data_IF_984927591098
#
_entry.id   IF_984927591098
#
_cell.length_a   1.000
_cell.length_b   1.000
_cell.length_c   1.000
_cell.angle_alpha   90.00
_cell.angle_beta   90.00
_cell.angle_gamma   90.00
#
_symmetry.space_group_name_H-M   'P 1'
#
loop_
_entity.id
_entity.type
_entity.pdbx_description
1 polymer ?
#
# COMPACT_ATOMS: atom_id res chain seq x y z
N UNK A 1 6.96 20.96 0.04
CA UNK A 1 6.12 21.40 -1.55
C UNK A 1 5.33 20.03 -0.97
N UNK A 2 3.54 20.01 -1.72
CA UNK A 2 2.76 19.41 -0.94
C UNK A 2 2.49 18.65 -2.18
N UNK A 3 2.59 17.07 -2.74
CA UNK A 3 2.08 16.51 -3.59
C UNK A 3 0.24 16.50 -3.54
N UNK A 4 0.04 15.86 -5.02
CA UNK A 4 -1.69 15.04 -4.89
C UNK A 4 -1.31 13.76 -4.49
N UNK A 5 -2.25 13.28 -3.96
CA UNK A 5 -2.68 11.87 -3.74
C UNK A 5 -3.90 11.18 -4.56
N UNK A 6 -3.96 10.45 -4.85
CA UNK A 6 -5.21 9.36 -5.02
C UNK A 6 -5.10 8.53 -4.25
N UNK A 7 -6.81 7.62 -3.80
CA UNK A 7 -7.40 6.59 -3.36
C UNK A 7 -6.97 5.30 -3.87
N UNK A 8 -5.96 5.09 -4.66
CA UNK A 8 -5.43 3.89 -5.48
C UNK A 8 -6.53 3.16 -6.30
N UNK A 9 -7.90 3.83 -6.29
CA UNK A 9 -8.85 3.50 -7.42
C UNK A 9 -8.66 2.80 -8.49
N UNK A 10 -9.15 2.19 -9.57
CA UNK A 10 -8.67 1.61 -10.48
C UNK A 10 -9.70 2.49 -11.75
N UNK A 11 -8.74 3.57 -12.13
CA UNK A 11 -9.36 4.81 -13.03
C UNK A 11 -8.88 4.08 -14.34
N UNK A 12 -9.69 4.74 -15.43
CA UNK A 12 -9.98 4.68 -17.02
C UNK A 12 -10.16 5.70 -17.96
N UNK A 13 -10.04 7.35 -17.27
CA UNK A 13 -10.02 8.10 -18.03
C UNK A 13 -8.99 9.27 -16.70
N UNK A 14 -8.25 9.74 -17.64
CA UNK A 14 -7.40 10.90 -16.85
C UNK A 14 -7.73 12.37 -18.13
N UNK A 15 -7.53 13.40 -17.34
CA UNK A 15 -7.37 15.09 -17.86
C UNK A 15 -6.40 14.84 -19.20
N UNK A 16 -6.45 15.25 -20.08
CA UNK A 16 -5.77 15.10 -21.44
C UNK A 16 -3.88 15.80 -20.91
N UNK A 17 -3.89 16.17 -20.28
CA UNK A 17 -2.51 17.21 -19.42
C UNK A 17 -2.16 15.80 -18.46
N UNK A 18 -2.67 14.57 -18.13
CA UNK A 18 -2.65 14.15 -17.01
C UNK A 18 -1.80 12.54 -17.70
N UNK A 19 -0.63 12.06 -17.48
CA UNK A 19 -0.10 10.75 -18.10
C UNK A 19 -0.21 9.79 -17.36
N UNK A 20 -0.75 8.39 -17.41
CA UNK A 20 -0.46 7.34 -16.64
C UNK A 20 0.51 6.75 -16.25
N UNK A 21 1.22 6.93 -15.56
CA UNK A 21 2.70 6.21 -15.23
C UNK A 21 2.51 4.72 -14.22
N UNK A 22 3.05 3.45 -14.64
CA UNK A 22 2.70 2.29 -14.40
C UNK A 22 3.60 1.45 -14.61
N UNK A 23 4.00 0.45 -13.23
CA UNK A 23 4.99 -0.68 -13.71
C UNK A 23 4.76 -1.93 -15.03
N UNK A 24 5.75 -1.56 -15.44
CA UNK A 24 6.02 -2.99 -16.72
C UNK A 24 7.11 -3.84 -16.39
N UNK A 25 6.97 -4.59 -17.30
CA UNK A 25 8.54 -5.17 -18.14
C UNK A 25 9.23 -4.67 -19.43
N UNK A 26 10.02 -4.95 -19.14
CA UNK A 26 11.24 -4.84 -20.96
C UNK A 26 10.69 -5.72 -21.65
N UNK A 27 10.12 -6.74 -21.38
CA UNK A 27 9.35 -7.03 -22.83
C UNK A 27 8.38 -6.31 -23.86
N UNK A 28 7.72 -5.84 -22.90
CA UNK A 28 6.45 -4.94 -23.08
C UNK A 28 5.16 -5.54 -23.06
N UNK A 29 5.29 -6.66 -22.22
CA UNK A 29 3.83 -7.81 -21.90
C UNK A 29 2.88 -6.56 -21.09
N UNK A 30 1.78 -6.31 -21.57
CA UNK A 30 0.78 -5.33 -20.49
C UNK A 30 -0.45 -6.21 -20.60
N UNK A 31 -0.50 -7.80 -20.32
CA UNK A 31 -1.77 -8.11 -19.90
C UNK A 31 -2.46 -8.06 -18.65
N UNK A 32 -2.01 -7.75 -17.73
CA UNK A 32 -2.34 -8.17 -16.51
C UNK A 32 -2.27 -6.29 -15.60
N UNK A 33 -2.83 -6.24 -14.68
CA UNK A 33 -2.60 -5.00 -13.46
C UNK A 33 -2.84 -3.78 -14.28
N UNK A 34 -2.10 -3.00 -13.63
CA UNK A 34 -1.90 -1.25 -13.91
C UNK A 34 -1.38 -1.36 -15.65
N UNK A 35 -0.56 -2.34 -15.58
CA UNK A 35 -0.24 -2.51 -17.35
C UNK A 35 -1.12 -2.55 -18.11
N UNK A 36 -2.42 -3.62 -17.81
CA UNK A 36 -3.57 -3.77 -18.80
C UNK A 36 -4.72 -2.50 -19.11
N UNK A 37 -4.76 -2.01 -17.60
CA UNK A 37 -5.12 -0.11 -17.61
C UNK A 37 -4.80 0.32 -18.65
N UNK A 38 -3.48 0.11 -18.53
CA UNK A 38 -2.31 1.32 -19.07
C UNK A 38 -2.80 1.19 -21.22
N UNK A 39 -2.79 -0.09 -21.25
CA UNK A 39 -2.57 -0.47 -23.00
C UNK A 39 -4.30 -0.76 -23.03
N UNK A 40 -5.33 -0.56 -22.70
CA UNK A 40 -6.76 -0.78 -22.54
C UNK A 40 -7.39 1.00 -22.73
N UNK A 41 -6.93 2.00 -21.91
CA UNK A 41 -7.23 3.31 -21.60
C UNK A 41 -6.38 4.23 -21.91
N UNK A 42 -4.49 4.06 -21.92
CA UNK A 42 -4.18 5.18 -21.71
C UNK A 42 -3.36 5.19 -23.28
N UNK A 43 -3.13 4.17 -24.19
CA UNK A 43 -2.60 3.93 -25.50
C UNK A 43 -0.92 3.33 -25.24
N UNK A 44 -0.98 2.69 -23.93
CA UNK A 44 0.49 1.80 -23.31
C UNK A 44 0.67 0.68 -24.99
N UNK A 45 1.41 0.66 -25.28
CA UNK A 45 2.06 -0.13 -26.74
C UNK A 45 2.34 -1.45 -26.60
N UNK A 46 1.97 -2.41 -27.02
CA UNK A 46 2.63 -3.71 -26.63
C UNK A 46 4.37 -3.73 -27.03
N UNK A 47 4.72 -4.60 -26.44
CA UNK A 47 5.97 -4.30 -26.75
C UNK A 47 7.22 -3.22 -26.39
N UNK A 48 6.62 -1.94 -25.87
CA UNK A 48 7.09 -1.29 -25.29
C UNK A 48 7.24 -1.07 -23.71
N UNK A 49 8.06 -1.34 -23.16
CA UNK A 49 8.48 -1.60 -21.77
C UNK A 49 8.92 -0.34 -20.92
N UNK A 50 9.38 0.42 -21.49
CA UNK A 50 9.54 1.50 -21.03
C UNK A 50 9.01 2.91 -21.70
N UNK A 51 9.21 3.83 -20.13
CA UNK A 51 9.08 5.45 -21.08
C UNK A 51 7.27 5.93 -21.90
N UNK A 52 7.44 6.47 -22.58
CA UNK A 52 6.29 7.64 -23.24
C UNK A 52 5.60 6.62 -23.99
N UNK A 53 4.65 6.45 -23.93
CA UNK A 53 3.70 5.67 -25.15
C UNK A 53 2.18 6.60 -24.88
N UNK A 54 1.52 7.34 -25.87
CA UNK A 54 -0.02 7.56 -25.70
C UNK A 54 -0.31 8.44 -25.02
N UNK A 55 -1.19 8.10 -23.77
CA UNK A 55 -1.59 8.97 -22.54
C UNK A 55 -0.76 8.16 -21.19
N UNK A 56 0.31 7.43 -21.24
CA UNK A 56 0.85 6.56 -20.36
C UNK A 56 2.51 6.97 -20.48
N UNK A 57 3.49 6.66 -19.36
CA UNK A 57 4.80 6.10 -18.96
C UNK A 57 5.25 5.07 -18.48
N UNK A 58 6.01 3.72 -18.94
CA UNK A 58 5.85 2.78 -18.28
C UNK A 58 7.36 2.77 -17.35
N UNK A 59 7.38 2.61 -16.32
CA UNK A 59 9.13 2.26 -15.32
C UNK A 59 8.95 1.12 -15.49
N UNK A 60 10.16 -0.15 -16.35
CA UNK A 60 10.15 -1.30 -16.11
C UNK A 60 10.56 -1.82 -14.63
N UNK A 61 9.85 -2.36 -13.83
CA UNK A 61 10.20 -3.32 -12.47
C UNK A 61 10.21 -5.12 -12.97
N UNK A 62 10.42 -5.48 -14.19
CA UNK A 62 10.46 -7.37 -13.97
C UNK A 62 11.63 -6.87 -15.42
N UNK A 63 12.25 -7.57 -15.65
CA UNK A 63 12.88 -7.93 -17.01
C UNK A 63 12.85 -8.56 -18.16
N UNK A 64 13.44 -8.75 -19.14
CA UNK A 64 12.58 -9.18 -20.17
C UNK A 64 12.01 -10.56 -20.55
N UNK A 65 12.49 -11.58 -19.09
CA UNK A 65 11.94 -12.77 -18.84
C UNK A 65 11.10 -12.51 -17.95
N UNK A 66 10.23 -11.71 -17.19
CA UNK A 66 9.14 -10.99 -16.50
C UNK A 66 9.75 -12.01 -14.94
N UNK A 67 10.75 -11.56 -14.54
CA UNK A 67 11.52 -11.59 -13.52
C UNK A 67 11.74 -10.14 -12.82
N UNK A 68 11.39 -9.98 -11.41
CA UNK A 68 11.90 -9.11 -10.36
C UNK A 68 13.50 -8.58 -10.47
N UNK A 69 13.42 -7.26 -11.19
CA UNK A 69 14.63 -6.84 -11.45
C UNK A 69 15.29 -5.88 -9.98
N UNK A 70 16.24 -6.00 -9.70
CA UNK A 70 17.14 -5.73 -8.50
C UNK A 70 16.47 -3.99 -8.25
N UNK A 71 16.36 -3.79 -7.17
CA UNK A 71 16.14 -1.96 -6.65
C UNK A 71 16.70 -1.38 -7.44
N UNK A 72 17.90 -1.23 -7.42
CA UNK A 72 19.15 -0.68 -8.52
C UNK A 72 18.88 -0.15 -9.81
N UNK A 73 18.69 -1.24 -10.46
CA UNK A 73 17.97 -1.32 -11.98
C UNK A 73 16.45 0.11 -11.93
N UNK A 74 15.60 -0.62 -10.93
CA UNK A 74 14.61 0.41 -11.00
C UNK A 74 14.64 1.51 -10.63
N UNK A 75 15.64 1.98 -9.40
CA UNK A 75 15.99 3.08 -9.18
C UNK A 75 16.71 3.96 -10.22
N UNK A 76 17.06 3.34 -11.46
CA UNK A 76 17.94 4.20 -12.39
C UNK A 76 16.70 4.85 -13.61
N UNK A 77 15.42 3.83 -13.38
CA UNK A 77 13.98 4.01 -14.30
C UNK A 77 13.64 5.09 -13.70
N UNK A 78 13.51 5.21 -12.17
CA UNK A 78 13.02 6.32 -11.78
C UNK A 78 13.35 7.76 -11.93
N UNK A 79 14.69 7.55 -11.64
CA UNK A 79 15.59 9.17 -12.00
C UNK A 79 15.43 9.01 -13.57
N UNK A 80 15.20 8.25 -14.52
CA UNK A 80 15.15 8.54 -15.80
C UNK A 80 13.44 9.49 -16.07
N UNK A 81 12.77 8.80 -15.20
CA UNK A 81 11.51 9.75 -14.86
C UNK A 81 11.14 11.23 -14.46
N UNK A 82 12.22 11.34 -12.75
CA UNK A 82 12.33 12.09 -12.34
C UNK A 82 12.77 13.67 -13.56
N UNK A 83 13.41 13.16 -14.11
CA UNK A 83 14.36 14.07 -14.81
C UNK A 83 12.99 14.79 -16.33
N UNK A 84 12.84 13.22 -16.52
CA UNK A 84 11.16 13.73 -17.78
C UNK A 84 10.74 14.63 -17.20
N UNK A 85 9.58 14.36 -15.81
CA UNK A 85 8.70 14.54 -15.00
C UNK A 85 8.96 16.22 -14.96
N UNK A 86 10.12 16.77 -14.87
CA UNK A 86 11.00 18.03 -14.24
C UNK A 86 10.44 18.87 -15.41
N UNK A 87 11.00 18.18 -16.50
CA UNK A 87 10.98 18.58 -17.92
C UNK A 87 10.07 18.92 -18.58
N UNK A 88 8.95 18.97 -18.40
CA UNK A 88 7.52 18.73 -18.83
C UNK A 88 6.61 19.19 -17.81
N UNK A 89 6.73 20.63 -17.11
CA UNK A 89 6.23 21.06 -15.98
C UNK A 89 4.62 21.58 -16.12
N UNK A 90 4.03 21.11 -17.52
CA UNK A 90 2.55 22.01 -17.02
C UNK A 90 1.71 20.16 -17.70
N UNK A 91 2.84 19.12 -17.95
CA UNK A 91 2.00 17.85 -17.37
C UNK A 91 2.48 17.77 -16.27
N UNK A 92 0.63 16.64 -16.05
CA UNK A 92 0.81 15.84 -14.42
C UNK A 92 0.93 14.40 -14.88
N UNK A 93 1.18 13.53 -13.92
CA UNK A 93 1.53 12.37 -13.58
C UNK A 93 1.33 11.72 -12.90
N UNK A 94 0.21 10.68 -13.09
CA UNK A 94 -0.88 10.06 -12.28
C UNK A 94 0.16 8.65 -11.96
N UNK A 95 1.14 8.34 -10.75
CA UNK A 95 1.85 7.39 -10.35
C UNK A 95 0.83 6.06 -9.73
N UNK A 96 0.87 5.00 -10.43
CA UNK A 96 0.43 3.70 -9.48
C UNK A 96 1.08 3.33 -8.62
N UNK A 97 0.94 2.79 -7.40
CA UNK A 97 1.55 1.15 -6.65
C UNK A 97 2.66 0.83 -7.66
N UNK A 98 3.36 1.30 -8.36
CA UNK A 98 4.49 0.71 -9.83
C UNK A 98 5.12 -0.48 -8.30
N UNK A 99 5.34 -1.05 -9.18
CA UNK A 99 6.24 -2.54 -8.82
C UNK A 99 5.83 -3.61 -7.26
N UNK A 100 4.04 -2.87 -6.70
CA UNK A 100 4.01 -3.26 -5.68
C UNK A 100 3.15 -4.63 -5.50
N UNK A 101 2.70 -4.84 -6.77
CA UNK A 101 1.58 -5.92 -7.50
C UNK A 101 2.74 -6.86 -7.68
N UNK A 102 2.66 -7.46 -9.30
CA UNK A 102 3.32 -8.63 -9.74
C UNK A 102 4.72 -8.63 -9.60
N UNK A 103 5.23 -7.41 -9.86
CA UNK A 103 6.99 -7.57 -9.07
C UNK A 103 7.36 -7.87 -7.51
N UNK A 104 6.60 -8.20 -6.54
CA UNK A 104 6.59 -8.50 -5.03
C UNK A 104 7.28 -7.67 -4.43
N UNK A 105 7.51 -6.10 -4.67
CA UNK A 105 8.17 -4.94 -4.24
C UNK A 105 7.30 -4.54 -2.97
N UNK A 106 7.63 -3.91 -1.86
CA UNK A 106 7.07 -3.07 -0.62
C UNK A 106 6.91 -2.10 -0.95
N UNK A 107 6.09 -1.40 -1.32
CA UNK A 107 5.80 0.20 -0.70
C UNK A 107 6.79 1.36 -0.52
N UNK A 108 7.59 0.33 1.25
CA UNK A 108 8.65 0.89 1.62
C UNK A 108 10.22 0.55 0.91
N UNK A 109 10.09 0.43 -0.49
CA UNK A 109 11.01 -0.45 -1.40
C UNK A 109 10.88 0.82 -2.23
N UNK A 110 9.86 0.93 -2.74
CA UNK A 110 9.21 1.23 -3.83
C UNK A 110 9.41 3.56 -3.77
N UNK A 111 8.57 3.79 -2.46
CA UNK A 111 8.14 5.04 -2.74
C UNK A 111 9.35 6.01 -2.31
N UNK A 112 10.24 5.58 -1.70
CA UNK A 112 11.47 6.57 -1.48
C UNK A 112 12.15 6.79 -2.51
N UNK A 113 12.20 6.12 -3.78
CA UNK A 113 12.96 6.34 -4.62
C UNK A 113 12.56 7.37 -5.48
N UNK A 114 11.29 8.12 -5.60
CA UNK A 114 10.64 9.09 -5.95
C UNK A 114 10.88 10.54 -4.87
N UNK A 115 11.47 10.61 -4.21
CA UNK A 115 11.95 11.43 -2.89
C UNK A 115 12.48 12.28 -3.95
N UNK A 116 12.34 13.63 -3.87
CA UNK A 116 12.81 15.18 -4.14
C UNK A 116 12.15 15.17 -5.91
N UNK A 117 11.22 14.28 -6.20
CA UNK A 117 10.77 14.53 -7.86
C UNK A 117 9.68 15.85 -7.83
N UNK A 118 9.86 16.49 -9.48
CA UNK A 118 9.04 17.59 -9.50
C UNK A 118 7.65 17.39 -8.94
N UNK A 119 6.84 18.30 -8.67
CA UNK A 119 6.22 18.60 -7.60
C UNK A 119 4.93 18.06 -8.90
N UNK A 120 4.97 18.12 -10.23
CA UNK A 120 3.85 17.95 -11.15
C UNK A 120 3.61 15.82 -11.13
N UNK A 121 3.69 15.84 -10.26
CA UNK A 121 3.54 14.00 -10.01
C UNK A 121 2.30 14.17 -8.81
N UNK A 122 1.47 12.50 -9.09
CA UNK A 122 0.15 12.74 -8.20
C UNK A 122 0.55 11.13 -7.77
N UNK A 123 0.58 11.12 -6.97
CA UNK A 123 0.64 9.65 -6.03
C UNK A 123 -0.42 8.89 -5.17
N UNK A 124 0.14 7.60 -5.12
CA UNK A 124 -0.91 6.85 -4.39
C UNK A 124 -0.96 7.02 -2.75
N UNK A 125 -1.89 7.45 -2.13
CA UNK A 125 -1.67 7.26 -0.92
C UNK A 125 -0.86 7.11 -0.13
N UNK A 126 -0.86 5.73 -0.53
CA UNK A 126 -0.04 4.50 0.04
C UNK A 126 1.85 5.30 -0.01
N UNK A 127 2.24 5.95 -0.93
CA UNK A 127 3.75 6.38 -0.86
C UNK A 127 3.78 7.57 -0.63
N UNK A 128 2.62 8.61 0.20
CA UNK A 128 2.59 9.68 0.61
C UNK A 128 3.52 9.45 2.12
N UNK A 129 4.01 8.33 3.41
CA UNK A 129 4.40 8.50 4.05
C UNK A 129 6.62 8.28 3.75
N UNK A 130 6.43 7.76 2.53
CA UNK A 130 7.94 8.00 2.27
C UNK A 130 8.16 9.36 0.75
N UNK A 131 7.21 9.92 0.71
CA UNK A 131 7.82 10.95 -0.01
C UNK A 131 8.12 12.41 0.51
N UNK A 132 6.76 12.60 1.43
CA UNK A 132 7.09 13.85 2.08
C UNK A 132 7.81 14.08 2.95
N UNK A 133 8.69 14.63 2.94
CA UNK A 133 9.50 15.39 4.46
C UNK A 133 9.17 15.38 5.98
N UNK A 134 7.89 15.29 6.05
CA UNK A 134 7.54 15.46 7.20
C UNK A 134 7.01 14.05 7.88
N UNK A 135 6.53 13.35 6.72
CA UNK A 135 5.93 12.07 6.87
C UNK A 135 7.15 10.91 8.71
N UNK A 136 7.68 11.01 8.77
CA UNK A 136 8.36 10.98 10.03
C UNK A 136 7.48 10.81 11.46
N UNK A 137 6.99 12.21 11.53
CA UNK A 137 6.24 12.24 12.92
C UNK A 137 4.27 11.46 12.79
N UNK A 138 4.32 11.18 11.15
CA UNK A 138 3.02 10.38 11.16
C UNK A 138 2.80 8.97 12.03
N UNK A 139 3.84 8.54 11.77
CA UNK A 139 3.58 6.79 12.23
C UNK A 139 4.49 6.44 13.32
N UNK A 140 3.96 6.62 14.53
CA UNK A 140 4.00 6.10 16.03
C UNK A 140 4.75 5.05 15.70
N UNK A 141 5.54 4.71 16.58
CA UNK A 141 6.19 2.87 17.09
C UNK A 141 5.29 1.98 18.03
N UNK A 142 4.76 0.83 16.94
CA UNK A 142 3.74 -0.32 17.50
C UNK A 142 4.18 -0.32 19.19
N UNK A 143 3.28 0.14 19.89
CA UNK A 143 3.55 -1.00 21.01
C UNK A 143 2.01 -1.96 21.47
N UNK A 144 2.28 -2.95 22.48
CA UNK A 144 1.04 -3.63 22.78
C UNK A 144 -0.20 -2.77 22.86
N UNK A 145 0.24 -1.63 24.29
CA UNK A 145 -1.16 -0.85 24.83
C UNK A 145 -1.84 -0.42 23.37
N UNK A 146 -0.91 0.15 22.11
CA UNK A 146 -1.80 0.65 21.04
C UNK A 146 -2.58 -0.52 20.34
N UNK A 147 -1.49 -1.46 19.82
CA UNK A 147 -2.45 -2.18 19.12
C UNK A 147 -3.49 -3.00 19.58
N UNK A 148 -3.35 -3.38 20.89
CA UNK A 148 -4.92 -3.62 21.64
C UNK A 148 -5.88 -2.80 22.10
N UNK A 149 -5.45 -1.48 21.43
CA UNK A 149 -6.56 -0.74 21.84
C UNK A 149 -7.42 -0.56 20.33
N UNK A 150 -7.04 -1.18 19.39
CA UNK A 150 -8.09 -1.04 18.16
C UNK A 150 -7.99 -2.23 17.58
N UNK A 151 -6.89 -2.63 17.72
CA UNK A 151 -7.43 -5.11 17.41
C UNK A 151 -8.12 -5.42 18.40
N UNK A 152 -9.50 -5.17 18.44
CA UNK A 152 -10.31 -5.58 19.42
C UNK A 152 -11.93 -5.69 18.90
N UNK A 153 -12.55 -6.52 19.59
CA UNK A 153 -14.01 -6.94 19.17
C UNK A 153 -14.88 -5.39 18.97
N UNK A 154 -14.76 -4.96 20.53
CA UNK A 154 -15.31 -3.30 20.78
C UNK A 154 -15.01 -1.76 19.11
N UNK A 155 -13.67 -1.94 18.53
CA UNK A 155 -13.24 -1.32 17.56
C UNK A 155 -13.60 -1.98 16.10
N UNK A 156 -13.24 -3.42 16.06
CA UNK A 156 -13.35 -3.83 14.88
C UNK A 156 -14.45 -4.36 14.13
N UNK A 157 -15.50 -4.80 15.62
CA UNK A 157 -16.75 -4.42 15.33
C UNK A 157 -17.56 -3.65 15.53
N UNK A 158 -17.56 -2.28 15.26
CA UNK A 158 -18.14 -1.41 16.04
C UNK A 158 -18.66 -0.73 15.77
N UNK A 159 -20.06 -1.80 14.48
CA UNK A 159 -21.46 -1.67 14.26
C UNK A 159 -22.38 -2.33 15.30
N UNK A 160 -21.89 -3.21 15.79
CA UNK A 160 -22.13 -4.41 17.10
C UNK A 160 -22.17 -3.49 17.98
N UNK A 161 -21.11 -2.44 18.29
CA UNK A 161 -20.97 -2.12 19.93
C UNK A 161 -21.55 0.02 20.21
N UNK A 162 -22.36 0.21 18.57
CA UNK A 162 -23.18 1.24 18.87
C UNK A 162 -22.34 2.34 18.65
N UNK A 163 -21.36 1.97 17.89
CA UNK A 163 -20.59 3.35 17.19
C UNK A 163 -21.15 3.15 15.76
N UNK A 164 -21.38 4.23 15.24
CA UNK A 164 -21.55 4.67 13.37
C UNK A 164 -20.46 4.37 12.92
N UNK A 165 -18.91 4.70 13.16
CA UNK A 165 -18.37 4.65 12.22
C UNK A 165 -16.29 4.22 13.25
N UNK A 166 -15.57 4.01 12.45
CA UNK A 166 -14.63 3.56 13.29
C UNK A 166 -14.13 4.65 13.95
N UNK A 167 -14.00 5.51 13.55
CA UNK A 167 -13.44 7.47 14.08
C UNK A 167 -14.35 7.32 15.31
N UNK A 168 -15.55 6.65 15.65
CA UNK A 168 -16.30 7.15 16.81
C UNK A 168 -15.81 6.09 17.54
N UNK A 169 -15.23 5.09 17.47
CA UNK A 169 -15.22 3.65 18.06
C UNK A 169 -13.23 4.13 18.38
N UNK A 170 -13.10 4.92 17.85
CA UNK A 170 -11.50 5.29 17.95
C UNK A 170 -11.55 6.14 18.89
N UNK A 171 -12.44 7.28 19.01
CA UNK A 171 -12.47 7.99 19.83
C UNK A 171 -13.06 7.94 20.88
N UNK A 172 -13.42 6.41 21.69
CA UNK A 172 -13.98 5.48 23.01
C UNK A 172 -12.19 5.32 23.85
N UNK A 173 -11.21 5.27 22.79
CA UNK A 173 -10.10 4.56 23.07
C UNK A 173 -8.98 5.44 23.76
N UNK A 174 -7.63 5.33 24.26
CA UNK A 174 -6.49 6.45 25.10
C UNK A 174 -5.77 6.65 23.67
N UNK A 175 -5.83 6.90 22.50
CA UNK A 175 -4.88 6.48 21.57
C UNK A 175 -4.42 8.08 21.46
N UNK A 176 -3.71 8.18 21.27
CA UNK A 176 -3.39 9.85 20.65
C UNK A 176 -3.79 10.06 18.84
N UNK A 177 -3.50 11.05 18.34
CA UNK A 177 -4.40 11.47 17.46
C UNK A 177 -3.39 10.47 16.65
N UNK A 178 -2.17 10.49 16.38
CA UNK A 178 -1.11 9.85 15.60
C UNK A 178 -1.41 8.17 15.65
N UNK A 179 -1.80 7.61 16.60
CA UNK A 179 -1.75 6.11 16.74
C UNK A 179 -3.55 6.22 16.29
N UNK A 180 -4.45 6.86 16.47
CA UNK A 180 -5.98 6.97 15.35
C UNK A 180 -5.95 7.03 14.07
N UNK A 181 -4.31 7.96 13.95
CA UNK A 181 -4.61 8.10 12.03
C UNK A 181 -4.06 7.07 11.81
N UNK A 182 -3.02 6.00 12.20
CA UNK A 182 -2.90 4.84 11.76
C UNK A 182 -3.47 3.24 11.99
N UNK A 183 -4.65 3.40 13.14
CA UNK A 183 -5.47 2.84 13.50
C UNK A 183 -6.52 2.25 12.31
N UNK A 184 -7.07 4.04 11.55
CA UNK A 184 -7.67 4.23 10.73
C UNK A 184 -7.58 3.99 9.35
N UNK A 185 -5.99 3.81 9.05
CA UNK A 185 -5.46 3.39 7.87
C UNK A 185 -5.66 1.81 8.05
N UNK A 186 -5.15 0.98 8.74
CA UNK A 186 -5.71 -0.79 8.88
C UNK A 186 -6.64 -0.50 9.24
N UNK A 187 -8.17 -0.14 9.67
CA UNK A 187 -9.08 -0.42 9.61
C UNK A 187 -10.09 -0.23 8.40
N UNK A 188 -9.77 0.76 7.93
CA UNK A 188 -10.24 0.94 6.30
C UNK A 188 -9.40 0.08 5.33
N UNK A 189 -8.25 -0.55 5.57
CA UNK A 189 -8.14 -1.30 4.65
C UNK A 189 -8.65 -2.57 4.06
N UNK A 190 -9.23 -2.65 3.16
CA UNK A 190 -10.21 -3.90 2.78
C UNK A 190 -9.05 -4.83 2.43
N UNK A 191 -8.99 -5.79 3.07
CA UNK A 191 -8.51 -7.30 2.48
C UNK A 191 -9.39 -8.89 2.36
N UNK A 192 -10.88 -8.41 3.22
CA UNK A 192 -11.64 -9.56 3.33
C UNK A 192 -13.00 -8.93 2.76
N UNK A 193 -13.74 -9.32 2.08
CA UNK A 193 -14.15 -11.01 1.41
C UNK A 193 -12.68 -10.69 0.12
N UNK A 194 -12.12 -9.79 -0.27
CA UNK A 194 -11.37 -8.96 -1.54
C UNK A 194 -10.72 -8.01 -0.80
N UNK A 195 -9.23 -8.02 -1.81
CA UNK A 195 -8.71 -6.25 -1.43
C UNK A 195 -8.99 -5.19 -2.33
N UNK A 196 -8.89 -4.19 -2.05
CA UNK A 196 -8.86 -2.93 -3.19
C UNK A 196 -8.79 -3.62 -4.65
N UNK A 197 -7.95 -4.59 -5.31
CA UNK A 197 -7.72 -4.86 -6.22
C UNK A 197 -8.94 -6.08 -6.97
N UNK A 198 -9.45 -6.45 -6.01
CA UNK A 198 -10.96 -6.95 -6.09
C UNK A 198 -10.26 -8.99 -5.90
N UNK A 199 -9.00 -9.09 -5.30
CA UNK A 199 -8.24 -10.35 -5.47
C UNK A 199 -8.80 -11.09 -3.71
N UNK A 200 -9.40 -12.30 -3.92
CA UNK A 200 -9.66 -13.27 -2.62
C UNK A 200 -8.58 -13.23 -1.85
N UNK A 201 -8.28 -12.91 -0.73
CA UNK A 201 -7.30 -13.85 -0.01
C UNK A 201 -7.31 -14.31 1.05
N UNK A 202 -8.73 -15.48 1.04
CA UNK A 202 -9.02 -16.25 2.16
C UNK A 202 -7.75 -17.01 2.37
N UNK A 203 -7.32 -18.06 1.69
CA UNK A 203 -5.96 -19.04 1.86
C UNK A 203 -4.80 -18.15 2.60
N UNK A 204 -4.72 -17.30 2.21
CA UNK A 204 -3.41 -16.54 3.25
C UNK A 204 -3.95 -16.25 4.77
N UNK A 205 -5.30 -15.14 4.26
CA UNK A 205 -6.00 -14.99 6.15
C UNK A 205 -6.03 -15.86 6.65
N UNK A 206 -6.49 -17.09 6.06
CA UNK A 206 -6.74 -18.62 6.58
C UNK A 206 -5.32 -19.07 7.46
N UNK A 207 -4.26 -18.92 6.44
CA UNK A 207 -3.31 -19.34 6.99
C UNK A 207 -2.39 -19.03 8.21
N UNK A 208 -2.67 -17.32 8.32
CA UNK A 208 -2.39 -16.29 9.32
C UNK A 208 -3.25 -16.79 10.43
N UNK A 209 -4.28 -16.77 10.42
CA UNK A 209 -5.34 -17.61 11.48
C UNK A 209 -4.92 -18.02 12.63
N UNK A 210 -4.37 -19.49 11.34
CA UNK A 210 -3.81 -20.72 12.25
C UNK A 210 -2.33 -20.52 12.85
N UNK A 211 -1.89 -19.56 11.73
CA UNK A 211 -0.13 -19.30 13.22
C UNK A 211 -0.69 -18.33 14.60
N UNK A 212 -1.57 -17.64 14.39
CA UNK A 212 -2.07 -16.97 15.48
C UNK A 212 -2.96 -16.82 16.30
N UNK A 213 -4.01 -18.30 15.96
CA UNK A 213 -4.54 -19.17 16.79
C UNK A 213 -4.21 -19.69 18.33
N UNK A 214 -4.96 -19.59 18.99
CA UNK A 214 -4.07 -20.68 20.25
C UNK A 214 -2.63 -20.01 21.04
N UNK A 215 -2.12 -18.75 20.34
CA UNK A 215 -1.15 -18.23 20.87
C UNK A 215 -1.24 -16.43 21.05
N UNK A 216 -2.08 -16.38 20.39
CA UNK A 216 -2.81 -14.31 20.81
C UNK A 216 -4.32 -14.55 20.98
N UNK A 217 -4.62 -15.66 20.27
CA UNK A 217 -6.34 -15.37 20.35
C UNK A 217 -6.98 -17.11 20.21
N UNK A 218 -8.15 -17.15 21.21
CA UNK A 218 -8.80 -18.58 21.37
C UNK A 218 -9.87 -18.06 20.41
N UNK A 219 -9.76 -18.50 19.14
CA UNK A 219 -11.08 -17.85 18.07
C UNK A 219 -11.55 -19.48 17.53
N UNK A 220 -12.73 -19.61 17.23
CA UNK A 220 -13.14 -20.67 17.35
C UNK A 220 -13.83 -20.64 16.20
N UNK A 221 -12.98 -21.40 14.98
CA UNK A 221 -13.56 -21.50 13.78
C UNK A 221 -12.88 -20.65 12.72
N UNK A 222 -13.33 -21.21 10.97
CA UNK A 222 -12.90 -20.06 10.27
C UNK A 222 -14.18 -19.13 9.86
N UNK A 223 -14.67 -18.63 11.61
CA UNK A 223 -15.74 -17.89 10.96
C UNK A 223 -15.91 -16.34 10.38
N UNK A 224 -16.40 -15.75 9.95
CA UNK A 224 -16.50 -14.55 8.70
C UNK A 224 -15.64 -13.07 9.50
N UNK A 225 -16.19 -13.42 11.05
CA UNK A 225 -15.71 -12.56 11.84
C UNK A 225 -14.11 -12.68 12.34
N UNK A 226 -13.33 -13.96 12.66
CA UNK A 226 -12.06 -14.43 12.21
C UNK A 226 -11.18 -13.98 11.14
N UNK A 227 -12.18 -13.78 10.11
CA UNK A 227 -11.63 -13.45 9.08
C UNK A 227 -10.96 -12.34 8.96
N UNK A 228 -12.51 -11.03 9.00
CA UNK A 228 -11.85 -9.69 9.10
C UNK A 228 -11.04 -9.81 10.59
N UNK A 229 -10.88 -10.09 11.57
CA UNK A 229 -10.06 -9.62 12.71
C UNK A 229 -8.79 -10.22 12.07
N UNK A 230 -8.47 -11.13 11.90
CA UNK A 230 -7.21 -11.19 11.00
C UNK A 230 -6.60 -10.35 9.55
N UNK A 231 -7.93 -10.06 9.15
CA UNK A 231 -7.49 -8.77 7.99
C UNK A 231 -6.66 -7.49 8.12
N UNK A 232 -7.52 -7.19 9.86
CA UNK A 232 -6.55 -5.56 10.14
C UNK A 232 -5.45 -5.81 10.78
N UNK A 233 -5.00 -7.59 11.29
CA UNK A 233 -3.66 -7.94 12.00
C UNK A 233 -2.81 -8.22 10.02
N UNK A 234 -3.20 -8.54 9.55
CA UNK A 234 -2.47 -8.51 8.13
C UNK A 234 -1.92 -6.76 7.67
N UNK A 235 -2.86 -5.69 7.50
CA UNK A 235 -3.17 -4.92 6.78
C UNK A 235 -2.50 -3.75 8.19
N UNK A 236 -1.77 -4.21 9.21
CA UNK A 236 -1.09 -3.71 9.80
C UNK A 236 0.71 -3.98 9.50
N UNK A 237 0.43 -5.44 9.57
CA UNK A 237 1.66 -5.76 9.25
C UNK A 237 2.66 -5.40 7.90
N UNK A 238 1.61 -5.69 6.86
CA UNK A 238 1.79 -5.13 5.47
C UNK A 238 2.39 -2.96 5.77
N UNK A 239 1.41 -2.36 6.45
CA UNK A 239 1.81 -0.90 6.80
C UNK A 239 3.23 -0.93 7.70
N UNK A 240 3.51 -1.64 8.70
CA UNK A 240 4.93 -1.44 8.94
C UNK A 240 5.74 -2.32 9.00
N UNK A 241 5.74 -3.33 7.64
CA UNK A 241 6.45 -4.13 7.15
C UNK A 241 6.93 -5.09 8.50
N UNK A 242 6.24 -6.18 9.11
CA UNK A 242 6.99 -7.26 9.61
C UNK A 242 6.10 -8.14 9.28
N UNK A 243 6.67 -9.65 10.04
CA UNK A 243 6.01 -11.00 10.42
C UNK A 243 4.93 -11.52 11.31
N UNK A 244 4.27 -12.11 10.92
CA UNK A 244 3.47 -13.15 12.46
C UNK A 244 4.52 -13.24 13.44
N UNK A 245 5.58 -13.81 13.15
CA UNK A 245 6.17 -13.87 14.48
C UNK A 245 6.23 -12.34 15.09
N UNK A 246 6.68 -11.28 14.22
CA UNK A 246 7.02 -10.12 15.44
C UNK A 246 5.61 -9.47 15.84
N UNK A 247 4.61 -9.97 15.22
CA UNK A 247 3.21 -9.71 15.85
C UNK A 247 2.61 -10.35 17.22
N UNK A 248 3.14 -11.58 17.05
CA UNK A 248 3.15 -12.23 18.38
C UNK A 248 3.87 -11.83 19.32
N UNK A 249 5.24 -11.29 19.18
CA UNK A 249 5.74 -10.43 20.35
C UNK A 249 5.06 -9.20 20.23
N UNK A 250 4.90 -8.42 19.37
CA UNK A 250 4.44 -6.88 19.85
C UNK A 250 3.16 -6.82 20.67
N UNK A 251 2.41 -8.23 20.43
CA UNK A 251 1.06 -8.52 21.36
C UNK A 251 1.45 -8.69 23.25
N UNK A 252 2.35 -9.22 22.98
CA UNK A 252 2.65 -9.86 24.46
C UNK A 252 4.01 -8.55 25.02
N UNK A 253 3.67 -7.84 24.57
CA UNK A 253 4.96 -6.68 24.68
C UNK A 253 6.41 -6.90 25.07
N UNK A 254 6.69 -8.00 24.23
CA UNK A 254 8.23 -8.40 24.14
C UNK A 254 9.07 -7.58 23.31
N UNK A 255 8.25 -7.32 22.53
CA UNK A 255 8.84 -6.19 20.86
C UNK A 255 8.22 -4.87 20.65
N UNK A 256 8.70 -3.75 20.32
CA UNK A 256 8.38 -2.72 19.76
C UNK A 256 8.72 -2.59 18.01
N UNK A 257 7.51 -1.97 17.77
CA UNK A 257 7.71 -1.93 16.14
C UNK A 257 7.93 -0.54 15.38
N UNK A 258 9.33 -0.21 15.07
CA UNK A 258 9.46 0.92 14.07
C UNK A 258 8.64 0.92 12.85
N UNK A 259 8.15 2.23 12.56
CA UNK A 259 7.54 2.20 11.23
C UNK A 259 8.92 1.90 9.69
N UNK A 260 8.87 1.18 8.68
CA UNK A 260 9.93 1.19 8.02
C UNK A 260 10.35 2.61 7.66
N UNK A 261 10.12 3.72 7.23
CA UNK A 261 10.36 4.95 7.54
C UNK A 261 11.67 5.34 8.62
N UNK A 262 11.38 4.52 10.20
CA UNK A 262 12.58 5.52 10.81
C UNK A 262 13.45 4.26 10.92
N UNK A 263 13.48 2.77 10.34
CA UNK A 263 14.35 1.94 10.07
C UNK A 263 15.77 2.18 9.81
#
# INVERSE_FOLDING_TARGET
>A
MSYQYHDESIVTELPEDTVFVFGSNLAGQHGSGAARVASQHFGAVEGVGRGWAGQSFAIPTLNEHIQQMPLSQIEHYVEDFKIYAKNHPKMKYFVTALGCGIAGYKVSEIAPLFKGIYHNVIFPESFKPYVEENAVSQFPTLTQKMVQSFINDEVIFYFNHGSESFEEALDKTDLSNAEKAVALIVLNEELYPRDRYGRGRDHELSDILGKLNGKIFNIHGNSEGAMIFVSVIVALMELYDFDEQDFIKLWRGEKHIEHPINR
#
